data_IF_140341595026
#
_entry.id   IF_140341595026
#
_cell.length_a   1.000
_cell.length_b   1.000
_cell.length_c   1.000
_cell.angle_alpha   90.00
_cell.angle_beta   90.00
_cell.angle_gamma   90.00
#
_symmetry.space_group_name_H-M   'P 1'
#
loop_
_entity.id
_entity.type
_entity.pdbx_description
1 polymer ?
#
# COMPACT_ATOMS: atom_id res chain seq x y z
N UNK A 1 -5.41 -10.85 5.08
CA UNK A 1 -4.50 -10.40 4.94
C UNK A 1 -5.24 -9.96 3.38
N UNK A 2 -4.83 -8.18 3.13
CA UNK A 2 -5.34 -7.62 1.75
C UNK A 2 -4.19 -6.61 1.04
N UNK A 3 -4.31 -6.76 0.34
CA UNK A 3 -2.88 -6.03 -0.18
C UNK A 3 -3.56 -5.04 -1.35
N UNK A 4 -3.20 -3.94 -1.50
CA UNK A 4 -3.67 -2.57 -2.28
C UNK A 4 -2.87 -1.87 -3.00
N UNK A 5 -2.69 -1.76 -4.41
CA UNK A 5 -1.71 -1.37 -5.12
C UNK A 5 -2.30 -0.27 -6.06
N UNK A 6 -3.91 -0.51 -6.45
CA UNK A 6 -3.88 0.20 -7.24
C UNK A 6 -5.08 0.70 -6.63
N UNK A 7 -5.91 2.05 -7.39
CA UNK A 7 -7.17 2.07 -7.41
C UNK A 7 -8.27 0.99 -7.90
N UNK A 8 -7.94 -0.08 -8.75
CA UNK A 8 -9.03 -1.02 -8.55
C UNK A 8 -8.98 -1.99 -7.86
N UNK A 9 -8.04 -1.81 -6.74
CA UNK A 9 -8.38 -3.03 -5.73
C UNK A 9 -9.36 -2.54 -5.00
N UNK A 10 -9.49 -1.26 -4.39
CA UNK A 10 -10.40 -0.78 -3.59
C UNK A 10 -11.60 -0.59 -3.92
N UNK A 11 -12.06 -0.37 -5.42
CA UNK A 11 -13.17 -0.83 -6.49
C UNK A 11 -13.40 -2.45 -6.02
N UNK A 12 -12.73 -2.86 -6.05
CA UNK A 12 -12.86 -4.63 -6.33
C UNK A 12 -13.20 -4.89 -4.40
N UNK A 13 -12.19 -4.17 -3.45
CA UNK A 13 -12.39 -4.35 -2.03
C UNK A 13 -13.99 -4.21 -1.72
N UNK A 14 -14.64 -2.86 -2.34
CA UNK A 14 -15.48 -2.41 -1.91
C UNK A 14 -16.61 -3.29 -2.53
N UNK A 15 -16.67 -3.72 -3.98
CA UNK A 15 -17.82 -4.79 -4.49
C UNK A 15 -17.82 -5.76 -3.67
N UNK A 16 -16.64 -6.67 -3.31
CA UNK A 16 -17.20 -7.78 -2.52
C UNK A 16 -17.29 -7.27 -1.09
N UNK A 17 -17.37 -6.51 -0.64
CA UNK A 17 -17.67 -6.40 0.86
C UNK A 17 -16.28 -7.11 1.99
N UNK A 18 -15.55 -7.03 1.15
CA UNK A 18 -14.48 -7.19 1.55
C UNK A 18 -13.74 -6.77 3.22
N UNK A 19 -13.82 -5.57 2.97
CA UNK A 19 -13.58 -4.54 4.59
C UNK A 19 -14.74 -4.15 4.91
N UNK A 20 -14.68 -3.41 6.00
CA UNK A 20 -16.01 -2.67 6.80
C UNK A 20 -15.90 -1.33 6.24
N UNK A 21 -16.66 -0.54 5.77
CA UNK A 21 -17.55 0.52 4.77
C UNK A 21 -16.19 1.44 5.00
N UNK A 22 -16.43 2.05 6.41
CA UNK A 22 -15.51 2.74 7.45
C UNK A 22 -14.08 2.68 7.33
N UNK A 23 -13.73 1.48 6.95
CA UNK A 23 -12.23 1.33 7.01
C UNK A 23 -11.57 1.65 5.61
N UNK A 24 -12.75 1.51 4.63
CA UNK A 24 -12.51 1.08 3.46
C UNK A 24 -12.10 2.58 3.12
N UNK A 25 -13.19 3.38 3.37
CA UNK A 25 -13.31 5.08 3.53
C UNK A 25 -12.01 5.80 3.78
N UNK A 26 -11.34 5.22 5.16
CA UNK A 26 -10.07 5.57 5.63
C UNK A 26 -8.57 5.32 4.63
N UNK A 27 -8.90 3.86 3.77
CA UNK A 27 -8.17 3.68 3.43
C UNK A 27 -8.02 4.34 1.67
N UNK A 28 -9.25 4.72 1.27
CA UNK A 28 -9.34 5.07 -0.22
C UNK A 28 -8.63 6.56 0.16
N UNK A 29 -9.21 7.59 1.68
CA UNK A 29 -8.57 8.80 1.75
C UNK A 29 -6.91 8.89 1.64
N UNK A 30 -6.50 7.73 2.17
CA UNK A 30 -4.81 7.46 2.55
C UNK A 30 -4.41 7.37 0.99
N UNK A 31 -4.75 6.71 0.52
CA UNK A 31 -4.96 6.53 -1.21
C UNK A 31 -4.44 7.61 -1.87
N UNK A 32 -5.74 8.55 -1.52
CA UNK A 32 -5.55 10.29 -2.41
C UNK A 32 -4.77 10.96 -1.62
N UNK A 33 -4.40 10.87 -0.74
CA UNK A 33 -3.71 11.77 0.08
C UNK A 33 -1.95 10.84 -0.38
N UNK A 34 -1.47 9.76 -0.38
CA UNK A 34 -0.01 9.37 -1.31
C UNK A 34 -0.33 9.80 -2.70
N UNK A 35 -1.44 9.88 -3.40
CA UNK A 35 -1.34 10.01 -4.87
C UNK A 35 -1.08 11.66 -5.10
N UNK A 36 -1.01 12.30 -3.98
CA UNK A 36 -0.79 14.10 -4.19
C UNK A 36 0.37 14.06 -3.73
N UNK A 37 0.61 13.42 -2.61
CA UNK A 37 2.27 13.58 -2.12
C UNK A 37 3.27 12.86 -2.84
N UNK A 38 3.06 11.97 -3.68
CA UNK A 38 3.75 11.20 -4.88
C UNK A 38 3.98 11.68 -5.89
N UNK A 39 2.97 13.04 -6.60
CA UNK A 39 3.19 13.56 -7.36
C UNK A 39 4.13 12.93 -8.69
N UNK A 40 3.85 11.73 -9.46
CA UNK A 40 4.48 11.48 -10.39
C UNK A 40 4.17 11.83 -11.69
N UNK A 41 4.18 13.31 -12.29
CA UNK A 41 4.00 13.62 -13.47
C UNK A 41 3.64 13.50 -14.93
N UNK A 42 3.64 11.88 -14.56
CA UNK A 42 3.66 11.01 -15.89
C UNK A 42 3.04 9.21 -15.86
N UNK A 43 2.02 9.50 -14.41
CA UNK A 43 1.26 8.31 -14.64
C UNK A 43 -0.83 8.49 -14.54
N UNK A 44 -0.92 8.55 -15.75
CA UNK A 44 -2.20 8.74 -15.70
C UNK A 44 -2.95 7.64 -14.89
N UNK A 45 -2.34 6.91 -14.06
CA UNK A 45 -3.53 5.52 -13.47
C UNK A 45 -2.17 5.69 -12.04
N UNK A 46 -2.76 6.17 -10.91
CA UNK A 46 -1.34 6.16 -9.61
C UNK A 46 -1.63 4.76 -9.17
N UNK A 47 -0.22 3.88 -9.21
CA UNK A 47 0.06 2.93 -9.01
C UNK A 47 1.15 2.68 -7.91
N UNK A 48 1.00 2.26 -6.70
CA UNK A 48 2.07 2.03 -5.33
C UNK A 48 3.11 1.42 -6.12
N UNK A 49 2.80 0.21 -6.84
CA UNK A 49 3.58 -0.57 -7.58
C UNK A 49 5.18 -0.98 -7.49
N UNK A 50 6.18 0.00 -7.96
CA UNK A 50 7.37 0.18 -7.53
C UNK A 50 7.75 1.17 -6.24
N UNK A 51 6.81 1.64 -6.09
CA UNK A 51 6.91 2.92 -4.69
C UNK A 51 6.65 1.92 -3.75
N UNK A 52 5.75 1.15 -3.35
CA UNK A 52 5.07 0.07 -2.12
C UNK A 52 3.60 -0.41 -2.39
N UNK A 53 3.39 -0.89 -1.16
CA UNK A 53 1.65 -1.16 -1.26
C UNK A 53 1.14 -0.98 -0.05
N UNK A 54 -0.21 -0.90 0.43
CA UNK A 54 -1.07 -0.92 1.24
C UNK A 54 -1.39 -2.11 1.90
N UNK A 55 -1.28 -2.57 3.22
CA UNK A 55 -1.78 -4.07 3.63
C UNK A 55 -2.75 -3.81 4.74
N UNK A 56 -3.88 -4.45 4.42
CA UNK A 56 -5.33 -4.19 5.26
C UNK A 56 -5.25 -5.46 6.04
N UNK A 57 -5.02 -5.82 7.28
CA UNK A 57 -4.69 -6.85 8.45
C UNK A 57 -6.28 -6.68 9.22
N UNK A 58 -6.74 -8.16 9.33
CA UNK A 58 -7.46 -8.19 10.32
C UNK A 58 -7.28 -9.16 11.62
N UNK A 59 -8.17 -9.32 12.48
CA UNK A 59 -8.08 -10.10 13.43
C UNK A 59 -7.54 -11.52 13.48
N UNK A 60 -6.03 -11.97 13.95
CA UNK A 60 -5.66 -13.40 13.08
C UNK A 60 -4.81 -13.61 12.40
N UNK A 61 -4.65 -12.29 11.45
CA UNK A 61 -3.90 -12.59 10.56
C UNK A 61 -2.49 -12.25 10.88
N UNK A 62 -1.72 -13.52 10.10
CA UNK A 62 -0.08 -13.42 10.30
C UNK A 62 0.76 -12.57 9.63
N UNK A 63 0.96 -11.16 11.15
CA UNK A 63 2.04 -10.43 10.47
C UNK A 63 3.46 -11.02 9.95
N UNK A 64 4.03 -12.51 10.20
CA UNK A 64 4.90 -12.51 9.29
C UNK A 64 5.46 -12.81 7.95
N UNK A 65 3.70 -13.58 7.20
CA UNK A 65 3.78 -12.87 6.08
C UNK A 65 4.36 -11.87 5.68
N UNK A 66 4.17 -10.83 5.57
CA UNK A 66 4.75 -9.53 5.60
C UNK A 66 6.39 -9.88 5.68
N UNK A 67 7.19 -10.67 5.75
CA UNK A 67 8.69 -10.75 5.94
C UNK A 67 8.73 -11.31 4.38
N UNK A 68 7.71 -11.73 3.57
CA UNK A 68 7.85 -12.24 2.57
C UNK A 68 7.72 -11.25 1.53
N UNK A 69 7.05 -10.15 1.80
CA UNK A 69 7.21 -9.22 0.96
C UNK A 69 7.81 -8.17 1.22
N UNK A 70 9.08 -8.09 0.82
CA UNK A 70 10.23 -7.81 1.04
C UNK A 70 10.21 -6.07 0.70
N UNK A 71 9.44 -5.77 2.21
CA UNK A 71 10.07 -4.52 2.92
C UNK A 71 11.33 -4.27 2.84
N UNK A 72 12.14 -3.62 1.68
CA UNK A 72 13.62 -3.09 1.74
C UNK A 72 13.63 -2.91 3.32
N UNK A 73 14.12 -3.55 4.25
CA UNK A 73 14.39 -3.04 5.02
C UNK A 73 15.75 -2.45 4.91
N UNK A 74 16.23 -0.63 4.78
CA UNK A 74 16.52 0.31 4.43
C UNK A 74 17.88 -0.10 5.21
N UNK A 75 18.73 -0.90 4.28
CA UNK A 75 20.45 -1.22 4.47
C UNK A 75 21.38 -0.19 5.23
N UNK A 76 20.61 -0.08 6.49
CA UNK A 76 21.62 0.95 7.77
C UNK A 76 23.04 1.09 7.23
N UNK A 77 23.40 2.40 6.35
CA UNK A 77 24.86 2.57 6.40
C UNK A 77 25.49 1.52 5.61
N UNK A 78 26.07 2.46 4.55
CA UNK A 78 27.26 2.39 4.02
C UNK A 78 28.08 4.02 3.58
N UNK A 79 28.44 4.51 5.05
CA UNK A 79 29.50 5.65 4.76
C UNK A 79 30.32 5.56 3.26
N UNK A 80 30.55 7.40 3.03
CA UNK A 80 30.83 7.40 1.76
C UNK A 80 32.58 7.11 2.14
N UNK A 81 33.50 6.17 1.18
CA UNK A 81 34.91 6.24 1.39
C UNK A 81 35.35 7.19 0.46
N UNK A 82 36.49 8.28 1.32
CA UNK A 82 36.94 9.07 0.99
C UNK A 82 38.33 8.89 -0.17
#
# INVERSE_FOLDING_TARGET
MKIIKTKRDLVMLHRVGALPAALLDQVEDYFNQLSVELEDEFEIDFCLGAQGYIVVLKAGDNVRDLGNFRLSREDGSKEPNF
#
